data_IF_797246598123
#
_entry.id   IF_797246598123
#
_cell.length_a   1.000
_cell.length_b   1.000
_cell.length_c   1.000
_cell.angle_alpha   90.00
_cell.angle_beta   90.00
_cell.angle_gamma   90.00
#
_symmetry.space_group_name_H-M   'P 1'
#
loop_
_entity.id
_entity.type
_entity.pdbx_description
1 polymer ?
#
# COMPACT_ATOMS: atom_id res chain seq x y z
N UNK A 1 -7.86 1.32 -3.41
CA UNK A 1 -6.62 0.73 -2.62
C UNK A 1 -7.13 1.34 -0.67
N UNK A 2 -7.44 2.21 -0.28
CA UNK A 2 -7.86 2.34 0.97
C UNK A 2 -8.60 1.20 1.70
N UNK A 3 -9.39 0.62 0.99
CA UNK A 3 -10.26 -0.74 1.40
C UNK A 3 -9.39 -2.08 1.25
N UNK A 4 -8.66 -1.85 0.49
CA UNK A 4 -7.71 -3.02 -0.05
C UNK A 4 -7.18 -3.19 1.35
N UNK A 5 -6.36 -2.27 2.28
CA UNK A 5 -5.70 -1.93 3.54
C UNK A 5 -6.26 -2.30 4.27
N UNK A 6 -7.68 -1.77 4.47
CA UNK A 6 -8.62 -2.21 5.38
C UNK A 6 -8.58 -3.86 5.57
N UNK A 7 -9.35 -4.17 4.23
CA UNK A 7 -9.20 -5.74 4.44
C UNK A 7 -8.20 -6.60 4.88
N UNK A 8 -6.93 -5.81 4.40
CA UNK A 8 -5.75 -6.83 4.66
C UNK A 8 -5.28 -6.88 6.51
N UNK A 9 -5.92 -5.80 7.08
CA UNK A 9 -6.34 -5.38 8.78
C UNK A 9 -7.37 -6.89 8.97
N UNK A 10 -8.60 -6.41 8.50
CA UNK A 10 -9.76 -7.58 8.97
C UNK A 10 -9.42 -9.22 8.63
N UNK A 11 -8.71 -9.21 7.88
CA UNK A 11 -8.19 -10.87 7.22
C UNK A 11 -7.20 -10.98 8.40
N UNK A 12 -5.95 -10.62 8.31
CA UNK A 12 -4.35 -11.04 9.19
C UNK A 12 -4.47 -10.38 9.94
N UNK A 13 -5.36 -9.31 11.17
CA UNK A 13 -5.30 -8.88 12.10
C UNK A 13 -4.02 -8.40 12.41
N UNK A 14 -3.00 -7.48 11.21
CA UNK A 14 -1.94 -7.23 11.11
C UNK A 14 -1.55 -6.36 9.92
N UNK A 15 -0.62 -5.58 9.43
CA UNK A 15 -0.40 -4.89 8.05
C UNK A 15 0.43 -5.81 7.19
N UNK A 16 -0.21 -6.93 6.71
CA UNK A 16 0.66 -8.21 5.66
C UNK A 16 0.61 -7.40 4.41
N UNK A 17 2.15 -7.10 4.26
CA UNK A 17 2.66 -6.73 3.04
C UNK A 17 2.41 -7.70 1.98
N UNK A 18 2.53 -8.79 2.20
CA UNK A 18 2.11 -9.36 0.64
C UNK A 18 0.80 -9.92 0.69
N UNK A 19 -0.62 -9.86 1.70
CA UNK A 19 -1.93 -10.05 1.62
C UNK A 19 -2.50 -8.23 0.77
N UNK A 20 -1.58 -7.68 1.58
CA UNK A 20 -1.59 -6.21 1.03
C UNK A 20 -1.56 -6.10 -0.59
N UNK A 21 -0.54 -6.30 -1.26
CA UNK A 21 0.07 -6.23 -2.82
C UNK A 21 -1.20 -7.27 -3.57
N UNK A 22 -1.02 -8.56 -2.78
CA UNK A 22 -2.82 -9.17 -3.24
C UNK A 22 -3.98 -8.56 -3.57
N UNK A 23 -4.63 -8.11 -2.48
CA UNK A 23 -5.52 -7.33 -2.94
C UNK A 23 -5.37 -6.02 -3.75
N UNK A 24 -3.93 -5.05 -3.69
CA UNK A 24 -3.87 -4.11 -5.01
C UNK A 24 -4.01 -4.44 -6.24
N UNK A 25 -3.40 -5.77 -6.17
CA UNK A 25 -3.36 -6.26 -7.66
C UNK A 25 -4.89 -7.07 -8.43
N UNK A 26 -5.36 -7.35 -7.37
CA UNK A 26 -6.94 -7.96 -7.62
C UNK A 26 -7.51 -6.13 -7.69
N UNK A 27 -7.37 -5.17 -7.17
CA UNK A 27 -7.91 -3.74 -7.61
C UNK A 27 -7.60 -3.68 -8.75
N UNK A 28 -6.10 -3.45 -8.70
CA UNK A 28 -5.49 -3.41 -10.44
C UNK A 28 -6.16 -4.07 -11.79
N UNK A 29 -6.25 -5.39 -11.61
CA UNK A 29 -6.52 -6.04 -12.87
C UNK A 29 -8.08 -6.24 -13.26
N UNK A 30 -8.79 -6.49 -11.47
CA UNK A 30 -10.35 -7.11 -11.39
C UNK A 30 -11.34 -5.65 -11.56
N UNK A 31 -10.44 -4.38 -10.93
CA UNK A 31 -11.43 -3.54 -9.96
C UNK A 31 -12.43 -3.76 -8.68
N UNK A 32 -11.66 -4.89 -8.36
CA UNK A 32 -12.17 -4.60 -6.84
C UNK A 32 -12.09 -3.85 -6.20
N UNK A 33 -12.78 -3.27 -5.19
CA UNK A 33 -12.79 -1.84 -4.26
C UNK A 33 -12.88 -0.97 -4.83
N UNK A 34 -12.81 -1.19 -6.34
CA UNK A 34 -13.52 0.62 -7.24
C UNK A 34 -14.62 0.71 -7.06
N UNK A 35 -14.54 2.25 -7.37
CA UNK A 35 -16.07 2.25 -6.98
C UNK A 35 -17.36 2.25 -8.13
N UNK A 36 -16.97 1.85 -9.81
CA UNK A 36 -17.27 1.39 -10.26
C UNK A 36 -16.90 -0.02 -11.27
N UNK A 37 -16.37 -0.95 -10.35
CA UNK A 37 -16.07 -2.06 -11.08
C UNK A 37 -14.63 -2.11 -11.93
N UNK A 38 -13.89 -0.96 -12.19
CA UNK A 38 -12.35 -0.61 -12.73
C UNK A 38 -11.86 -0.11 -12.47
N UNK A 39 -10.19 -0.39 -12.34
CA UNK A 39 -9.32 0.28 -11.86
C UNK A 39 -9.45 1.67 -13.24
N UNK A 40 -9.66 2.57 -12.93
CA UNK A 40 -9.56 3.97 -13.89
C UNK A 40 -8.94 4.96 -13.46
N UNK A 41 -8.15 4.56 -12.31
CA UNK A 41 -7.05 5.29 -12.18
C UNK A 41 -5.92 4.86 -10.86
N UNK A 42 -4.63 4.39 -11.98
CA UNK A 42 -3.25 4.47 -11.01
C UNK A 42 -2.26 4.78 -11.65
N UNK A 43 -1.81 5.52 -10.27
CA UNK A 43 -0.01 6.28 -10.56
C UNK A 43 0.99 5.18 -11.49
N UNK A 44 1.65 5.55 -11.93
CA UNK A 44 3.04 5.06 -12.60
C UNK A 44 3.67 4.14 -11.47
N UNK A 45 4.20 4.98 -10.25
CA UNK A 45 4.83 4.15 -9.18
C UNK A 45 3.41 2.89 -8.30
N UNK A 46 2.59 2.66 -8.46
CA UNK A 46 1.83 1.76 -7.98
C UNK A 46 1.72 0.98 -9.17
N UNK A 47 1.93 1.33 -10.41
CA UNK A 47 1.67 0.26 -11.78
C UNK A 47 2.84 -0.89 -11.70
N UNK A 48 3.45 -0.01 -11.57
CA UNK A 48 5.24 -0.16 -11.49
C UNK A 48 5.50 -1.64 -10.38
N UNK A 49 5.28 -1.17 -8.98
CA UNK A 49 5.33 -1.90 -8.17
C UNK A 49 4.12 -3.39 -8.27
N UNK A 50 3.07 -2.98 -8.66
CA UNK A 50 2.26 -4.02 -8.71
C UNK A 50 2.90 -5.13 -9.95
N UNK A 51 3.61 -4.94 -11.03
CA UNK A 51 4.06 -5.41 -12.11
C UNK A 51 5.34 -6.09 -11.16
N UNK A 52 6.20 -5.43 -10.78
CA UNK A 52 7.25 -6.24 -10.08
C UNK A 52 7.41 -7.26 -9.05
N UNK A 53 6.10 -6.91 -8.35
CA UNK A 53 5.55 -8.27 -7.87
C UNK A 53 4.67 -9.32 -8.18
N UNK A 54 4.42 -9.45 -9.02
CA UNK A 54 3.99 -10.15 -9.99
C UNK A 54 5.33 -11.34 -10.89
N UNK A 55 5.87 -10.37 -11.27
CA UNK A 55 7.41 -10.94 -11.74
C UNK A 55 8.57 -11.50 -10.92
N UNK A 56 8.85 -10.69 -9.25
CA UNK A 56 9.40 -11.45 -8.68
C UNK A 56 8.79 -11.86 -6.94
N UNK A 57 7.88 -11.72 -6.98
CA UNK A 57 6.61 -12.46 -6.20
C UNK A 57 7.32 -11.22 -4.77
N UNK A 58 7.10 -12.17 -2.94
CA UNK A 58 7.30 -11.36 -2.04
C UNK A 58 8.31 -10.73 -1.58
N UNK A 59 9.67 -11.63 -2.55
CA UNK A 59 10.93 -10.83 -1.68
C UNK A 59 11.20 -9.87 -2.96
N UNK A 60 11.04 -8.69 -3.73
CA UNK A 60 10.37 -7.41 -4.32
C UNK A 60 11.19 -6.11 -3.10
N UNK A 61 12.06 -5.79 -2.89
CA UNK A 61 12.21 -4.93 -2.09
C UNK A 61 11.70 -3.57 -2.12
N UNK A 62 11.33 -2.95 -3.82
CA UNK A 62 10.68 -1.85 -4.16
C UNK A 62 11.79 -0.71 -4.84
N UNK A 63 11.27 0.25 -5.04
CA UNK A 63 12.03 1.22 -5.45
C UNK A 63 12.39 2.49 -4.61
N UNK A 64 13.50 2.65 -4.45
CA UNK A 64 14.14 3.83 -3.27
C UNK A 64 14.08 5.17 -3.90
N UNK A 65 13.92 5.72 -5.19
CA UNK A 65 14.64 6.50 -6.00
C UNK A 65 13.72 7.58 -5.67
N UNK A 66 13.83 8.73 -5.46
CA UNK A 66 12.97 9.91 -5.26
C UNK A 66 12.22 10.11 -6.36
N UNK A 67 12.29 10.00 -7.24
CA UNK A 67 11.98 10.17 -8.66
C UNK A 67 10.53 9.39 -8.72
N UNK A 68 10.31 8.32 -7.80
CA UNK A 68 9.27 7.52 -7.41
C UNK A 68 8.08 7.72 -6.25
N UNK A 69 8.78 9.09 -5.35
CA UNK A 69 8.04 9.45 -4.52
C UNK A 69 6.55 10.19 -5.38
N UNK A 70 5.42 9.22 -4.55
CA UNK A 70 4.06 10.01 -5.01
C UNK A 70 2.99 9.54 -3.97
N UNK A 71 2.22 10.54 -4.03
CA UNK A 71 1.09 10.24 -2.72
C UNK A 71 0.38 9.25 -2.39
N UNK A 72 0.29 7.95 -3.23
CA UNK A 72 -1.05 7.23 -3.25
C UNK A 72 -0.74 6.33 -1.47
N UNK A 73 0.35 6.44 -1.45
CA UNK A 73 0.64 5.60 0.23
C UNK A 73 0.19 6.50 1.11
N UNK A 74 0.03 7.71 1.10
CA UNK A 74 -0.55 8.55 2.15
C UNK A 74 -1.72 8.63 2.10
N UNK A 75 -2.29 8.66 0.59
CA UNK A 75 -4.12 8.91 0.27
C UNK A 75 -4.37 7.61 0.82
N UNK A 76 -4.20 6.74 1.12
CA UNK A 76 -4.66 5.35 1.31
C UNK A 76 -4.76 4.62 2.87
N UNK A 77 -3.87 5.87 4.02
CA UNK A 77 -3.39 5.64 4.73
C UNK A 77 -4.07 5.34 6.16
N UNK A 78 -5.26 5.82 5.56
CA UNK A 78 -6.21 5.86 6.96
C UNK A 78 -6.50 4.56 7.42
N UNK A 79 -7.11 3.44 7.22
CA UNK A 79 -7.21 2.19 7.55
C UNK A 79 -5.77 1.82 8.72
N UNK A 80 -4.88 2.38 8.18
CA UNK A 80 -3.64 1.86 9.37
C UNK A 80 -3.55 2.79 10.62
N UNK A 81 -4.19 4.09 10.35
CA UNK A 81 -4.57 4.75 11.69
C UNK A 81 -5.48 4.65 12.72
N UNK A 82 -6.79 4.78 11.64
CA UNK A 82 -7.86 3.44 12.29
C UNK A 82 -7.16 1.89 13.28
N UNK A 83 -6.72 1.89 12.72
CA UNK A 83 -6.54 -0.01 13.16
C UNK A 83 -6.08 0.42 14.30
N UNK A 84 -4.86 1.12 14.32
CA UNK A 84 -3.37 1.49 15.10
C UNK A 84 -3.61 2.38 16.37
N UNK A 85 -5.10 3.01 15.94
CA UNK A 85 -5.27 4.35 17.25
C UNK A 85 -4.82 3.84 18.37
N UNK A 86 -4.62 2.74 19.13
CA UNK A 86 -4.11 2.91 20.75
C UNK A 86 -2.55 2.65 20.64
N UNK A 87 -1.73 2.51 19.79
CA UNK A 87 -0.54 2.19 19.87
C UNK A 87 0.25 3.03 18.44
N UNK A 88 1.30 4.30 19.12
CA UNK A 88 1.82 4.58 18.19
C UNK A 88 2.85 4.15 17.54
N UNK A 89 3.52 3.30 18.51
CA UNK A 89 4.61 2.05 18.26
C UNK A 89 4.23 1.75 16.84
N UNK A 90 3.13 0.93 17.26
CA UNK A 90 2.36 0.13 15.82
C UNK A 90 2.22 0.65 14.78
N UNK A 91 1.15 1.91 14.66
CA UNK A 91 0.93 2.40 13.71
C UNK A 91 2.22 3.16 13.13
N UNK A 92 3.06 3.59 13.78
CA UNK A 92 4.61 4.21 13.11
C UNK A 92 5.04 3.12 12.26
N UNK A 93 5.53 1.78 12.68
CA UNK A 93 5.46 0.83 12.12
C UNK A 93 4.94 0.43 10.86
N UNK A 94 3.45 0.43 11.12
CA UNK A 94 2.84 -0.22 10.17
C UNK A 94 2.34 1.24 8.92
N UNK A 95 2.95 2.24 9.04
CA UNK A 95 2.64 3.49 8.24
C UNK A 95 3.68 2.99 7.00
N UNK A 96 4.95 2.76 7.45
CA UNK A 96 6.49 2.19 6.56
C UNK A 96 5.78 1.08 5.75
N UNK A 97 5.49 -0.02 6.52
CA UNK A 97 5.32 -1.36 5.68
C UNK A 97 4.04 -0.84 4.39
N UNK A 98 2.91 -0.32 5.28
CA UNK A 98 1.91 -0.05 3.74
C UNK A 98 2.68 1.16 2.76
N UNK A 99 3.41 1.90 3.08
CA UNK A 99 4.12 2.76 1.87
C UNK A 99 5.14 1.31 0.98
N UNK A 100 5.71 0.96 1.94
CA UNK A 100 6.75 0.03 1.26
C UNK A 100 6.17 -1.04 0.22
N UNK A 101 4.59 -1.38 0.25
CA UNK A 101 4.09 -2.00 -0.23
C UNK A 101 3.86 -1.50 -2.29
N UNK A 102 4.43 0.03 -2.19
CA UNK A 102 4.39 0.27 -3.36
C UNK A 102 5.19 1.31 -3.78
N UNK A 103 5.57 2.29 -2.44
CA UNK A 103 6.50 3.67 -2.36
C UNK A 103 7.30 3.32 -1.73
N UNK A 104 8.74 3.22 -2.06
CA UNK A 104 9.56 2.85 -0.71
C UNK A 104 10.70 4.08 -0.86
N UNK A 105 10.24 4.90 -1.47
CA UNK A 105 10.97 6.42 -1.15
C UNK A 105 10.84 6.95 -0.10
N UNK A 106 11.96 7.43 0.42
CA UNK A 106 11.90 8.25 1.84
C UNK A 106 10.98 9.64 2.27
N UNK A 107 10.16 10.20 0.94
CA UNK A 107 9.98 11.20 1.14
C UNK A 107 7.91 10.64 1.45
N UNK A 108 8.02 9.57 0.39
CA UNK A 108 6.54 9.22 0.62
C UNK A 108 6.49 7.89 2.67
N UNK A 109 7.52 7.32 2.53
CA UNK A 109 7.17 6.67 3.86
C UNK A 109 7.40 7.87 5.04
N UNK A 110 8.24 9.02 4.74
CA UNK A 110 7.95 9.77 6.34
C UNK A 110 6.51 10.84 5.88
N UNK A 111 6.12 10.71 4.73
CA UNK A 111 5.18 11.36 4.88
C UNK A 111 3.86 10.39 5.23
N UNK A 112 3.86 9.58 5.30
CA UNK A 112 2.52 8.38 5.97
C UNK A 112 3.00 8.25 7.91
N UNK A 113 4.42 8.62 8.12
CA UNK A 113 4.69 8.77 9.79
C UNK A 113 4.36 9.32 10.19
N UNK A 114 4.17 10.84 9.59
CA UNK A 114 3.97 12.28 10.47
C UNK A 114 3.00 12.61 10.05
#
# INVERSE_FOLDING_TARGET
MALCLAETYIESNKCDITLFRKKLLNWYKNGTNSSNGVCFDIGNTTRYALEQFVLHGPTWMGNTSPETAGNAALIRHAPTAIFRRKSFIDGWRDAILQSEATHCAAESIDSCRF
#
